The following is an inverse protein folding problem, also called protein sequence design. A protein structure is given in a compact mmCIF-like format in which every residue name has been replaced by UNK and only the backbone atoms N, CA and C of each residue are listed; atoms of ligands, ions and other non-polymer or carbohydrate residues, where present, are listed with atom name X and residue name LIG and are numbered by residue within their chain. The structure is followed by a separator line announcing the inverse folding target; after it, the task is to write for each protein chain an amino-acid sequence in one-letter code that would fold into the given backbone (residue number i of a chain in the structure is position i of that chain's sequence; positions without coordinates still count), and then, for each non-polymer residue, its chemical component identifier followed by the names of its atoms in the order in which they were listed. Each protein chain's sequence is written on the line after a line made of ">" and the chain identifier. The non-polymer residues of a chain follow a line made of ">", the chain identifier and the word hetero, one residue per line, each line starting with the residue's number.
data_IF_367426583676
#
_entry.id   IF_367426583676
#
_cell.length_a   1.000
_cell.length_b   1.000
_cell.length_c   1.000
_cell.angle_alpha   90.00
_cell.angle_beta   90.00
_cell.angle_gamma   90.00
#
_symmetry.space_group_name_H-M   'P 1'
#
loop_
_entity.id
_entity.type
_entity.pdbx_description
1 polymer ?
#
# COMPACT_ATOMS: atom_id res chain seq x y z
N UNK A 1 39.88 1.17 -25.24
CA UNK A 1 39.79 2.37 -24.03
C UNK A 1 37.98 3.45 -24.98
N UNK A 2 37.12 3.51 -24.65
CA UNK A 2 36.56 2.88 -23.41
C UNK A 2 35.09 2.48 -23.51
N UNK A 3 34.52 1.69 -22.56
CA UNK A 3 33.11 1.15 -23.08
C UNK A 3 32.39 2.25 -22.74
N UNK A 4 31.18 2.69 -23.71
CA UNK A 4 30.21 3.45 -23.37
C UNK A 4 29.39 2.48 -22.82
N UNK A 5 29.16 3.78 -21.23
CA UNK A 5 28.13 3.31 -20.42
C UNK A 5 26.64 3.35 -20.49
N UNK A 6 26.53 2.09 -20.90
CA UNK A 6 24.41 2.09 -20.86
C UNK A 6 24.36 2.20 -19.69
N UNK A 7 23.59 3.14 -19.36
CA UNK A 7 22.76 3.47 -18.14
C UNK A 7 21.89 2.88 -18.47
N UNK A 8 21.42 1.66 -17.66
CA UNK A 8 20.44 0.74 -17.91
C UNK A 8 19.52 1.54 -16.96
N UNK A 9 18.60 2.01 -17.77
CA UNK A 9 17.35 2.39 -16.51
C UNK A 9 16.69 1.49 -16.19
N UNK A 10 17.33 0.46 -15.29
CA UNK A 10 15.78 -0.06 -14.41
C UNK A 10 15.08 0.36 -13.75
N UNK A 11 13.84 0.46 -14.83
CA UNK A 11 12.22 0.51 -14.92
C UNK A 11 11.87 -0.27 -13.99
N UNK A 12 11.82 0.06 -12.07
CA UNK A 12 10.84 -1.01 -11.56
C UNK A 12 9.35 -0.75 -11.58
N UNK A 13 8.61 -1.99 -12.85
CA UNK A 13 7.23 -1.36 -12.80
C UNK A 13 6.81 -2.12 -11.87
N UNK A 14 5.95 -1.94 -10.99
CA UNK A 14 4.94 -2.14 -10.30
C UNK A 14 3.42 -2.92 -10.93
N UNK A 15 3.45 -4.14 -10.85
CA UNK A 15 1.88 -4.40 -11.22
C UNK A 15 1.34 -4.28 -9.86
N UNK A 16 0.53 -3.79 -9.93
CA UNK A 16 -0.55 -4.35 -8.82
C UNK A 16 -2.58 -4.51 -9.06
N UNK A 17 -2.79 -5.65 -8.70
CA UNK A 17 -3.87 -6.38 -8.92
C UNK A 17 -4.78 -6.19 -7.50
N UNK A 18 -5.69 -5.83 -7.49
CA UNK A 18 -7.28 -5.68 -6.39
C UNK A 18 -7.98 -7.10 -6.62
N UNK A 19 -7.97 -7.53 -6.10
CA UNK A 19 -8.94 -8.93 -5.51
C UNK A 19 -9.71 -8.87 -4.26
N UNK A 20 -11.29 -9.39 -4.53
CA UNK A 20 -11.94 -9.33 -3.91
C UNK A 20 -11.74 -10.30 -2.53
N UNK A 21 -11.55 -10.11 -0.99
CA UNK A 21 -11.69 -10.81 -0.26
C UNK A 21 -12.57 -11.93 0.16
N UNK A 22 -11.75 -13.02 0.92
CA UNK A 22 -12.97 -14.03 1.05
C UNK A 22 -14.01 -13.70 2.49
N UNK A 23 -14.77 -13.96 2.49
CA UNK A 23 -16.09 -13.58 3.36
C UNK A 23 -15.38 -14.24 4.33
N UNK A 24 -14.62 -15.33 4.69
CA UNK A 24 -14.28 -15.77 5.94
C UNK A 24 -12.77 -15.27 5.66
N UNK A 25 -12.46 -14.35 7.60
CA UNK A 25 -11.22 -13.85 7.50
C UNK A 25 -9.82 -14.62 7.70
N UNK A 26 -9.07 -15.10 6.25
CA UNK A 26 -8.14 -15.58 6.12
C UNK A 26 -6.76 -15.35 7.35
N UNK A 27 -5.97 -16.30 7.82
CA UNK A 27 -5.05 -16.02 8.42
C UNK A 27 -4.40 -15.19 8.00
N UNK A 28 -3.36 -14.48 9.46
CA UNK A 28 -2.25 -13.80 8.59
C UNK A 28 -1.07 -14.43 8.15
N UNK A 29 0.09 -14.40 7.61
CA UNK A 29 0.70 -14.58 6.45
C UNK A 29 1.82 -13.50 6.93
N UNK A 30 2.71 -14.41 6.93
CA UNK A 30 4.51 -13.75 6.34
C UNK A 30 4.20 -13.10 5.51
N UNK A 31 4.83 -12.00 4.82
CA UNK A 31 4.76 -11.08 3.30
C UNK A 31 6.25 -11.96 2.79
N UNK A 32 6.25 -11.94 1.20
CA UNK A 32 6.98 -12.81 0.26
C UNK A 32 7.63 -11.46 -0.22
N UNK A 33 9.14 -11.32 -0.64
CA UNK A 33 9.26 -9.76 -1.01
C UNK A 33 9.42 -9.82 -2.48
N UNK A 34 8.83 -11.37 -3.20
CA UNK A 34 8.44 -11.48 -4.33
C UNK A 34 7.33 -10.99 -4.83
N UNK A 35 6.32 -11.21 -4.11
CA UNK A 35 4.80 -11.48 -4.19
C UNK A 35 3.78 -9.29 -4.18
N UNK A 36 5.27 -8.72 -4.15
CA UNK A 36 4.38 -7.16 -3.77
C UNK A 36 3.37 -7.11 -3.17
N UNK A 37 3.01 -7.00 -1.66
CA UNK A 37 2.04 -6.86 -0.99
C UNK A 37 2.51 -6.01 -0.19
N UNK A 38 1.39 -5.03 -0.01
CA UNK A 38 1.27 -4.25 1.29
C UNK A 38 1.50 -5.13 2.71
N UNK A 39 2.59 -4.81 3.76
CA UNK A 39 3.32 -5.37 5.07
C UNK A 39 2.96 -4.33 6.00
N UNK A 40 3.25 -5.13 7.09
CA UNK A 40 3.51 -4.28 8.33
C UNK A 40 4.73 -5.40 8.92
N UNK A 41 5.87 -4.42 9.52
CA UNK A 41 6.69 -4.87 10.08
C UNK A 41 6.54 -4.98 11.67
N UNK A 42 6.54 -6.10 12.27
CA UNK A 42 6.95 -6.24 13.09
C UNK A 42 8.24 -6.76 13.90
N UNK A 43 8.86 -6.10 15.12
CA UNK A 43 9.95 -6.44 15.98
C UNK A 43 9.43 -7.08 17.03
N UNK A 44 10.30 -8.39 17.09
CA UNK A 44 9.82 -9.02 18.14
C UNK A 44 11.29 -8.94 19.35
N UNK A 45 10.60 -8.27 20.90
CA UNK A 45 11.40 -7.87 21.22
C UNK A 45 11.62 -8.71 22.38
N UNK A 46 11.08 -10.19 22.53
CA UNK A 46 11.15 -11.10 23.66
C UNK A 46 12.43 -12.22 23.45
N UNK A 47 13.27 -12.29 22.69
CA UNK A 47 14.46 -12.91 22.15
C UNK A 47 15.86 -12.69 23.12
N UNK A 48 16.28 -13.52 23.92
CA UNK A 48 17.51 -13.38 24.79
C UNK A 48 18.60 -13.36 23.59
N UNK A 49 18.20 -13.25 22.36
CA UNK A 49 19.15 -12.99 21.10
C UNK A 49 19.54 -11.36 21.03
N UNK A 50 20.38 -11.22 21.22
CA UNK A 50 20.86 -9.48 20.76
C UNK A 50 20.66 -9.01 19.20
N UNK A 51 19.61 -9.52 18.39
CA UNK A 51 19.36 -9.39 17.55
C UNK A 51 17.77 -9.63 17.26
N UNK A 52 17.01 -8.56 17.56
CA UNK A 52 15.71 -8.56 17.21
C UNK A 52 15.24 -9.14 15.50
N UNK A 53 14.35 -10.33 15.64
CA UNK A 53 14.11 -10.39 14.61
C UNK A 53 12.63 -9.73 13.82
N UNK A 54 13.14 -8.88 13.03
CA UNK A 54 12.13 -8.49 12.12
C UNK A 54 11.36 -9.52 11.17
N UNK A 55 9.58 -9.05 11.28
CA UNK A 55 8.74 -10.23 10.33
C UNK A 55 7.86 -9.13 9.96
N UNK A 56 8.03 -9.41 8.33
CA UNK A 56 6.72 -8.62 8.25
C UNK A 56 5.24 -9.25 7.76
N UNK A 57 4.34 -8.60 8.20
CA UNK A 57 3.18 -9.29 7.74
C UNK A 57 2.38 -8.83 6.60
N UNK A 58 1.98 -9.53 5.88
CA UNK A 58 0.78 -9.23 4.70
C UNK A 58 -0.53 -8.55 4.95
N UNK A 59 -0.83 -7.47 5.00
CA UNK A 59 -1.76 -6.43 5.26
C UNK A 59 -3.32 -6.15 3.96
N UNK A 60 -3.96 -7.25 4.16
CA UNK A 60 -5.06 -7.63 3.75
C UNK A 60 -6.61 -6.37 4.02
N UNK A 61 -6.75 -5.60 2.98
CA UNK A 61 -7.16 -4.23 3.49
C UNK A 61 -9.25 -4.72 2.90
N UNK A 62 -9.77 -4.95 3.73
CA UNK A 62 -11.28 -5.22 3.37
C UNK A 62 -11.96 -3.45 3.48
N UNK A 63 -12.29 -3.34 2.58
CA UNK A 63 -12.81 -1.90 2.13
C UNK A 63 -14.24 -2.15 2.52
N UNK A 64 -14.91 -3.09 2.24
CA UNK A 64 -16.05 -3.13 2.74
C UNK A 64 -16.55 -2.84 4.28
N UNK A 65 -15.42 -3.06 5.20
CA UNK A 65 -15.93 -2.99 6.54
C UNK A 65 -16.37 -1.64 7.02
N UNK A 66 -15.99 -0.47 6.26
CA UNK A 66 -16.47 0.79 6.48
C UNK A 66 -17.86 1.33 5.72
N UNK A 67 -18.48 -0.03 5.08
CA UNK A 67 -19.11 0.67 3.68
C UNK A 67 -18.91 0.78 2.55
N UNK A 68 -17.38 1.14 2.01
CA UNK A 68 -16.50 1.13 1.21
C UNK A 68 -16.33 2.77 1.33
N UNK A 69 -16.34 2.97 2.53
CA UNK A 69 -16.16 4.72 2.08
C UNK A 69 -14.36 4.77 3.34
N UNK A 70 -13.71 5.72 2.78
CA UNK A 70 -12.32 5.64 3.18
C UNK A 70 -12.45 7.25 3.98
N UNK A 71 -12.41 7.15 5.36
CA UNK A 71 -11.96 8.55 6.27
C UNK A 71 -10.40 8.89 5.91
N UNK A 72 -10.28 10.31 5.30
CA UNK A 72 -8.89 11.19 5.03
C UNK A 72 -9.19 11.86 6.15
N UNK A 73 -8.02 12.81 6.26
CA UNK A 73 -7.51 13.93 7.17
C UNK A 73 -6.42 14.17 6.97
N UNK A 74 -6.94 15.76 6.07
CA UNK A 74 -5.73 16.54 5.57
C UNK A 74 -5.30 17.32 6.97
N UNK A 75 -3.68 17.29 7.36
CA UNK A 75 -3.18 17.57 8.35
C UNK A 75 -3.57 19.34 8.59
N UNK A 76 -3.60 19.56 9.82
CA UNK A 76 -3.63 21.09 10.31
C UNK A 76 -2.06 21.83 9.64
N UNK A 77 -1.19 21.29 9.64
CA UNK A 77 0.04 21.75 8.98
C UNK A 77 -0.14 22.27 7.98
N UNK A 78 -1.07 22.23 6.81
CA UNK A 78 -0.85 21.46 4.81
C UNK A 78 -1.53 23.37 5.16
N UNK A 79 -1.11 24.58 4.17
CA UNK A 79 -1.30 25.66 3.92
C UNK A 79 -2.87 25.81 3.50
N UNK A 80 -4.01 26.51 3.32
CA UNK A 80 -5.11 26.63 3.26
C UNK A 80 -5.47 26.27 1.96
N UNK A 81 -4.25 27.08 1.18
CA UNK A 81 -4.66 26.98 -0.55
C UNK A 81 -4.37 25.83 -1.26
N UNK A 82 -4.13 25.04 -0.14
CA UNK A 82 -3.75 23.54 -1.03
C UNK A 82 -4.68 22.55 -0.47
N UNK A 83 -5.47 23.02 0.43
CA UNK A 83 -7.01 21.60 0.99
C UNK A 83 -7.77 21.87 0.06
N UNK A 84 -8.00 22.33 -1.21
CA UNK A 84 -8.92 22.58 -1.56
C UNK A 84 -8.84 21.19 -2.98
N UNK A 85 -7.26 21.87 -3.30
CA UNK A 85 -6.41 20.84 -4.21
C UNK A 85 -6.71 19.38 -4.23
N UNK A 86 -6.10 19.46 -2.97
CA UNK A 86 -6.18 17.93 -2.07
C UNK A 86 -7.23 16.98 -1.98
N UNK A 87 -8.25 17.88 -1.88
CA UNK A 87 -9.53 17.04 -1.45
C UNK A 87 -10.20 16.79 -3.01
N UNK A 88 -9.84 18.19 -4.30
CA UNK A 88 -10.42 17.63 -5.48
C UNK A 88 -9.75 16.00 -5.97
N UNK A 89 -8.37 16.49 -5.83
CA UNK A 89 -7.25 15.52 -6.20
C UNK A 89 -7.59 13.78 -6.23
N UNK A 90 -8.01 13.74 -4.25
CA UNK A 90 -8.55 12.79 -3.49
C UNK A 90 -10.18 12.30 -4.28
N UNK A 91 -11.11 12.88 -4.43
CA UNK A 91 -12.35 12.90 -4.84
C UNK A 91 -12.33 12.63 -6.22
N UNK A 92 -11.62 13.11 -7.11
CA UNK A 92 -11.42 12.18 -8.31
C UNK A 92 -10.93 11.05 -8.60
N UNK A 93 -10.33 10.87 -7.78
CA UNK A 93 -9.97 8.60 -7.90
C UNK A 93 -11.15 8.19 -7.20
N UNK A 94 -12.00 8.39 -6.89
CA UNK A 94 -13.59 7.81 -6.50
C UNK A 94 -14.10 7.98 -8.12
N UNK A 95 -13.72 8.49 -9.23
CA UNK A 95 -14.70 8.76 -10.21
C UNK A 95 -13.88 7.16 -10.97
N UNK A 96 -12.30 7.11 -11.04
CA UNK A 96 -11.45 6.56 -11.49
C UNK A 96 -11.63 5.06 -11.37
N UNK A 97 -12.15 4.63 -10.07
CA UNK A 97 -12.19 3.35 -9.54
C UNK A 97 -13.34 3.23 -9.68
N UNK A 98 -14.68 4.05 -9.81
CA UNK A 98 -15.81 3.45 -9.78
C UNK A 98 -16.25 3.22 -11.47
N UNK A 99 -15.25 3.80 -12.58
CA UNK A 99 -15.06 2.84 -13.75
C UNK A 99 -14.43 1.42 -13.86
N UNK A 100 -13.72 1.41 -13.05
CA UNK A 100 -12.98 -0.16 -12.78
C UNK A 100 -13.46 -1.50 -12.04
N UNK A 101 -14.99 -0.87 -10.94
CA UNK A 101 -16.01 -1.48 -10.68
C UNK A 101 -17.46 -1.81 -11.15
N UNK A 102 -16.59 -2.09 -12.47
CA UNK A 102 -17.84 -3.06 -13.39
C UNK A 102 -17.61 -4.45 -13.11
N UNK A 103 -18.53 -4.76 -12.62
CA UNK A 103 -18.46 -6.63 -12.53
C UNK A 103 -18.89 -7.56 -13.17
#
# INVERSE_FOLDING_TARGET
>A
DELGSTVGRAGAGAEFTILTLPDEPMPARISDERLGYFASSHIFLDSDRALHSQVDFIQRRNLQRNGGHILYVVDSTVPEMWRAVIKEGVEEWNLAFSAIDTG
#
